data_IF_633212412064
#
_entry.id   IF_633212412064
#
_cell.length_a   1.000
_cell.length_b   1.000
_cell.length_c   1.000
_cell.angle_alpha   90.00
_cell.angle_beta   90.00
_cell.angle_gamma   90.00
#
_symmetry.space_group_name_H-M   'P 1'
#
loop_
_entity.id
_entity.type
_entity.pdbx_description
1 polymer ?
#
# COMPACT_ATOMS: atom_id res chain seq x y z
N UNK A 1 21.37 11.99 -4.80
CA UNK A 1 21.35 11.33 -3.24
C UNK A 1 21.17 9.66 -3.84
N UNK A 2 20.32 9.43 -4.88
CA UNK A 2 20.60 7.82 -5.08
C UNK A 2 22.29 7.71 -5.85
N UNK A 3 22.41 8.25 -6.92
CA UNK A 3 23.76 8.22 -7.41
C UNK A 3 24.86 8.67 -6.07
N UNK A 4 24.96 9.14 -5.13
CA UNK A 4 25.91 9.20 -4.27
C UNK A 4 25.78 8.28 -3.29
N UNK A 5 25.10 7.58 -2.71
CA UNK A 5 24.44 6.37 -2.33
C UNK A 5 24.99 5.14 -3.14
N UNK A 6 24.52 5.21 -4.28
CA UNK A 6 25.45 4.40 -5.00
C UNK A 6 27.07 4.31 -5.10
N UNK A 7 27.84 5.16 -4.45
CA UNK A 7 29.11 5.16 -4.75
C UNK A 7 30.04 4.97 -3.79
N UNK A 8 29.48 5.28 -2.49
CA UNK A 8 29.76 4.84 -1.00
C UNK A 8 29.64 3.30 -0.43
N UNK A 9 29.31 2.71 -1.35
CA UNK A 9 29.00 1.13 -0.53
C UNK A 9 27.72 0.62 0.14
N UNK A 10 27.52 0.33 -1.06
CA UNK A 10 25.67 0.20 -0.93
C UNK A 10 25.45 -0.68 -0.02
N UNK A 11 25.61 -1.74 0.06
CA UNK A 11 24.89 -2.98 0.68
C UNK A 11 24.35 -2.37 2.49
N UNK A 12 25.23 -1.89 3.63
CA UNK A 12 24.89 -1.23 4.36
C UNK A 12 24.00 -0.07 4.29
N UNK A 13 24.40 0.96 3.49
CA UNK A 13 23.23 1.81 3.32
C UNK A 13 22.04 1.40 3.09
N UNK A 14 21.57 0.67 2.34
CA UNK A 14 20.45 0.02 1.45
C UNK A 14 19.66 -0.88 2.44
N UNK A 15 20.68 -1.66 3.47
CA UNK A 15 20.08 -2.44 4.55
C UNK A 15 19.25 -0.99 5.58
N UNK A 16 19.96 -0.25 6.10
CA UNK A 16 19.64 0.88 7.08
C UNK A 16 18.35 1.75 6.76
N UNK A 17 18.42 2.02 5.79
CA UNK A 17 17.41 2.55 5.04
C UNK A 17 16.14 1.93 4.62
N UNK A 18 16.17 0.98 4.67
CA UNK A 18 15.13 -0.48 4.43
C UNK A 18 14.56 -0.90 5.36
N UNK A 19 15.54 -0.63 6.84
CA UNK A 19 15.26 -1.21 8.18
C UNK A 19 13.64 0.20 8.81
N UNK A 20 14.72 1.66 8.79
CA UNK A 20 14.04 2.94 8.32
C UNK A 20 12.78 3.26 8.04
N UNK A 21 12.59 2.70 6.62
CA UNK A 21 11.59 2.75 6.18
C UNK A 21 10.60 1.58 6.78
N UNK A 22 10.64 0.46 6.70
CA UNK A 22 9.79 -0.92 7.96
C UNK A 22 9.14 -0.05 9.01
N UNK A 23 10.27 1.08 9.80
CA UNK A 23 9.74 1.74 11.08
C UNK A 23 9.56 2.58 10.91
N UNK A 24 9.03 3.15 9.73
CA UNK A 24 8.65 4.67 9.17
C UNK A 24 7.20 4.30 9.39
N UNK A 25 7.30 3.19 8.15
CA UNK A 25 5.70 2.79 7.87
C UNK A 25 5.00 2.31 8.47
N UNK A 26 5.65 1.45 9.97
CA UNK A 26 5.09 0.95 10.80
C UNK A 26 4.55 2.06 11.91
N UNK A 27 5.49 3.15 12.27
CA UNK A 27 4.98 4.43 12.97
C UNK A 27 3.79 4.34 12.62
N UNK A 28 3.96 5.15 10.95
CA UNK A 28 2.68 5.52 10.26
C UNK A 28 1.83 5.36 10.26
N UNK A 29 1.67 4.17 10.28
CA UNK A 29 0.18 2.69 10.20
C UNK A 29 -0.13 3.06 11.70
N UNK A 30 0.47 2.83 12.53
CA UNK A 30 0.00 2.22 14.13
C UNK A 30 -0.39 3.94 14.77
N UNK A 31 0.33 5.41 14.01
CA UNK A 31 0.02 6.55 15.03
C UNK A 31 -1.55 7.21 14.02
N UNK A 32 -1.80 6.62 12.45
CA UNK A 32 -2.58 6.78 12.16
C UNK A 32 -3.75 5.90 12.56
N UNK A 33 -3.47 4.76 12.76
CA UNK A 33 -4.76 3.52 13.40
C UNK A 33 -5.45 4.34 14.62
N UNK A 34 -4.79 4.48 15.64
CA UNK A 34 -4.77 5.02 16.76
C UNK A 34 -5.43 6.49 17.04
N UNK A 35 -5.24 7.64 16.01
CA UNK A 35 -5.45 8.70 15.88
C UNK A 35 -6.53 8.83 15.00
N UNK A 36 -6.67 7.72 13.98
CA UNK A 36 -7.84 7.76 13.56
C UNK A 36 -9.25 6.77 14.03
N UNK A 37 -10.08 6.87 13.42
CA UNK A 37 -11.85 5.76 13.72
C UNK A 37 -11.02 4.30 14.33
N UNK A 38 -10.27 3.84 15.37
CA UNK A 38 -9.60 2.61 15.31
C UNK A 38 -10.98 1.67 15.08
N UNK A 39 -11.77 1.56 16.08
CA UNK A 39 -13.22 0.36 15.87
C UNK A 39 -13.47 0.57 14.37
N UNK A 40 -13.83 1.60 13.79
CA UNK A 40 -14.55 1.78 12.46
C UNK A 40 -12.96 1.24 11.63
N UNK A 41 -11.99 1.46 11.70
CA UNK A 41 -10.84 0.90 11.05
C UNK A 41 -11.02 -0.50 11.28
N UNK A 42 -11.58 -1.64 12.31
CA UNK A 42 -11.21 -2.63 12.59
C UNK A 42 -12.43 -3.35 12.34
N UNK A 43 -13.48 -2.73 12.26
CA UNK A 43 -14.58 -2.85 11.71
C UNK A 43 -14.74 -3.04 10.03
N UNK A 44 -14.27 -2.15 9.46
CA UNK A 44 -13.93 -2.00 7.75
C UNK A 44 -13.04 -3.15 7.73
N UNK A 45 -11.73 -3.38 8.41
CA UNK A 45 -10.79 -4.50 7.60
C UNK A 45 -11.65 -5.85 7.71
N UNK A 46 -12.39 -5.96 8.79
CA UNK A 46 -12.87 -7.21 8.70
C UNK A 46 -14.10 -7.56 7.64
N UNK A 47 -15.33 -6.56 7.64
CA UNK A 47 -15.88 -6.46 6.68
C UNK A 47 -15.45 -6.30 5.01
N UNK A 48 -14.45 -6.21 4.82
CA UNK A 48 -13.92 -5.64 3.35
C UNK A 48 -12.86 -7.09 2.98
N UNK A 49 -12.17 -7.85 4.32
CA UNK A 49 -11.96 -8.71 3.72
C UNK A 49 -13.08 -10.03 3.76
N UNK A 50 -14.33 -9.87 4.36
CA UNK A 50 -15.19 -10.72 3.72
C UNK A 50 -15.55 -10.66 2.86
N UNK A 51 -15.78 -9.26 2.43
CA UNK A 51 -16.53 -8.61 0.91
C UNK A 51 -15.57 -9.05 -0.55
N UNK A 52 -14.14 -8.74 -0.19
CA UNK A 52 -13.18 -9.44 -1.11
C UNK A 52 -13.71 -10.89 -1.27
N UNK A 53 -13.16 -11.88 -0.45
CA UNK A 53 -13.97 -13.15 -0.36
C UNK A 53 -14.72 -13.97 -1.31
N UNK A 54 -16.08 -13.04 -0.57
CA UNK A 54 -17.14 -13.37 -1.24
C UNK A 54 -17.22 -12.75 -3.00
N UNK A 55 -16.54 -11.93 -3.25
CA UNK A 55 -16.42 -11.48 -4.75
C UNK A 55 -15.35 -12.30 -5.60
N UNK A 56 -14.52 -12.39 -4.86
CA UNK A 56 -13.26 -12.93 -5.50
C UNK A 56 -13.68 -13.43 -6.70
N UNK A 57 -14.22 -14.79 -6.58
CA UNK A 57 -14.22 -15.18 -8.42
C UNK A 57 -14.97 -14.57 -9.52
N UNK A 58 -16.16 -13.86 -9.22
CA UNK A 58 -16.37 -12.92 -9.92
C UNK A 58 -15.85 -11.72 -10.74
N UNK A 59 -14.71 -11.05 -9.50
CA UNK A 59 -14.23 -10.21 -9.80
C UNK A 59 -12.76 -10.55 -10.95
N UNK A 60 -12.10 -11.74 -10.51
CA UNK A 60 -11.23 -12.26 -11.21
C UNK A 60 -11.54 -13.31 -12.63
N UNK A 61 -12.66 -13.03 -12.91
CA UNK A 61 -13.30 -13.54 -14.33
C UNK A 61 -13.77 -12.14 -15.25
N UNK A 62 -14.39 -11.03 -14.51
CA UNK A 62 -15.41 -10.26 -14.85
C UNK A 62 -14.71 -9.37 -16.27
N UNK A 63 -14.91 -9.57 -17.29
CA UNK A 63 -14.06 -8.65 -18.18
C UNK A 63 -15.15 -7.40 -18.94
N UNK A 64 -15.83 -6.88 -17.97
CA UNK A 64 -16.96 -5.68 -18.00
C UNK A 64 -17.39 -5.92 -19.54
N UNK A 65 -17.97 -7.36 -20.28
CA UNK A 65 -18.41 -6.95 -21.31
C UNK A 65 -19.37 -6.49 -22.33
N UNK A 66 -20.62 -6.16 -20.93
CA UNK A 66 -21.32 -5.42 -21.55
C UNK A 66 -21.92 -4.38 -20.98
N UNK A 67 -20.39 -3.70 -19.89
CA UNK A 67 -20.29 -2.39 -19.33
C UNK A 67 -19.18 -1.36 -20.12
N UNK A 68 -19.93 -0.65 -20.95
CA UNK A 68 -18.52 0.06 -21.25
C UNK A 68 -18.08 0.97 -20.13
N UNK A 69 -18.43 1.81 -19.61
CA UNK A 69 -18.09 2.22 -18.27
C UNK A 69 -16.72 1.91 -17.38
N UNK A 70 -17.50 0.59 -17.23
CA UNK A 70 -17.04 -0.31 -16.50
C UNK A 70 -15.56 -0.68 -16.99
N UNK A 71 -15.56 -0.94 -18.40
CA UNK A 71 -14.05 -1.46 -19.06
C UNK A 71 -13.29 -0.23 -19.10
N UNK A 72 -14.06 0.79 -19.09
CA UNK A 72 -12.60 2.50 -19.00
C UNK A 72 -12.31 2.18 -17.70
N UNK A 73 -13.07 2.16 -16.52
CA UNK A 73 -12.71 2.22 -15.18
C UNK A 73 -11.46 0.70 -14.80
N UNK A 74 -11.51 -0.39 -15.54
CA UNK A 74 -10.75 -1.20 -15.30
C UNK A 74 -9.59 -1.12 -16.57
N UNK A 75 -9.77 -0.90 -17.06
CA UNK A 75 -8.46 -0.18 -18.02
C UNK A 75 -7.35 0.33 -17.23
N UNK A 76 -8.02 1.70 -16.43
CA UNK A 76 -7.17 2.96 -15.91
C UNK A 76 -7.18 1.85 -14.07
N UNK A 77 -7.69 0.71 -13.54
CA UNK A 77 -7.40 0.26 -12.59
C UNK A 77 -6.92 -1.23 -12.69
N UNK A 78 -7.93 -1.95 -13.00
CA UNK A 78 -7.67 -3.67 -12.83
C UNK A 78 -6.56 -3.78 -13.89
N UNK A 79 -6.50 -3.67 -15.21
CA UNK A 79 -5.61 -3.53 -15.96
C UNK A 79 -4.45 -3.10 -16.19
N UNK A 80 -4.64 -2.21 -15.82
CA UNK A 80 -2.81 -0.76 -14.99
C UNK A 80 -2.10 -1.98 -13.97
N UNK A 81 -3.12 -2.22 -13.59
CA UNK A 81 -2.12 -2.85 -12.27
C UNK A 81 -1.47 -4.72 -12.21
N UNK A 82 -2.54 -5.24 -13.19
CA UNK A 82 -1.69 -6.28 -13.55
C UNK A 82 -0.90 -6.11 -14.87
N UNK A 83 -0.85 -5.21 -15.58
CA UNK A 83 0.45 -4.71 -16.70
C UNK A 83 1.77 -4.42 -15.51
N UNK A 84 1.53 -3.61 -14.59
CA UNK A 84 2.70 -2.84 -13.56
C UNK A 84 3.11 -4.23 -12.66
N UNK A 85 2.38 -4.89 -12.27
CA UNK A 85 2.87 -6.42 -11.28
C UNK A 85 3.66 -6.75 -12.04
N UNK A 86 3.04 -7.32 -13.34
CA UNK A 86 4.05 -8.24 -13.94
C UNK A 86 5.33 -7.78 -14.92
N UNK A 87 5.23 -6.68 -15.06
CA UNK A 87 6.31 -6.03 -15.37
C UNK A 87 7.65 -5.86 -14.54
N UNK A 88 7.22 -5.73 -12.94
CA UNK A 88 7.84 -6.24 -11.92
C UNK A 88 7.76 -7.36 -11.06
N UNK A 89 7.85 -8.40 -11.93
CA UNK A 89 7.51 -9.78 -11.34
C UNK A 89 9.59 -10.64 -11.42
N UNK A 90 10.10 -10.06 -12.46
CA UNK A 90 11.38 -10.47 -12.77
C UNK A 90 12.07 -9.69 -11.34
N UNK A 91 12.38 -8.59 -10.62
CA UNK A 91 12.97 -8.24 -9.70
C UNK A 91 12.40 -8.47 -8.81
N UNK A 92 11.37 -8.70 -8.27
CA UNK A 92 10.63 -9.16 -7.10
C UNK A 92 11.13 -10.88 -6.91
N UNK A 93 10.40 -11.88 -7.98
CA UNK A 93 10.81 -13.16 -7.94
C UNK A 93 12.23 -13.38 -7.77
N UNK A 94 13.37 -13.15 -8.09
CA UNK A 94 14.82 -12.98 -7.95
C UNK A 94 15.15 -12.71 -6.70
N UNK A 95 13.98 -11.64 -5.59
CA UNK A 95 14.93 -11.43 -4.82
C UNK A 95 14.15 -12.22 -3.35
N UNK A 96 12.83 -12.51 -3.90
CA UNK A 96 12.26 -13.73 -2.33
C UNK A 96 12.84 -14.91 -3.41
N UNK A 97 13.11 -15.34 -3.91
CA UNK A 97 14.08 -16.66 -4.22
C UNK A 97 15.40 -16.42 -3.22
N UNK A 98 16.21 -15.33 -3.34
CA UNK A 98 17.44 -15.47 -2.51
C UNK A 98 17.11 -15.29 -0.95
N UNK A 99 16.37 -14.39 -0.38
CA UNK A 99 16.42 -14.35 0.41
C UNK A 99 15.40 -15.46 1.17
N UNK A 100 14.80 -16.53 0.36
CA UNK A 100 13.74 -17.45 0.77
C UNK A 100 14.81 -18.97 0.54
N UNK A 101 15.94 -18.81 1.00
CA UNK A 101 16.86 -20.36 0.63
C UNK A 101 16.43 -20.74 1.88
N UNK A 102 16.61 -22.16 1.73
CA UNK A 102 16.36 -22.96 2.90
C UNK A 102 15.25 -23.12 3.34
N UNK A 103 14.29 -22.40 2.74
CA UNK A 103 12.77 -22.86 3.06
C UNK A 103 12.16 -23.80 2.04
N UNK A 104 10.51 -25.38 2.59
CA UNK A 104 10.47 -25.69 1.73
C UNK A 104 9.05 -24.80 1.09
N UNK A 105 8.74 -25.35 -0.32
CA UNK A 105 7.89 -25.05 -0.90
C UNK A 105 6.49 -24.36 -0.12
N UNK A 106 6.17 -25.33 0.52
CA UNK A 106 5.14 -25.00 1.24
C UNK A 106 5.69 -23.50 1.79
N UNK A 107 6.04 -23.42 2.78
CA UNK A 107 6.32 -22.32 3.71
C UNK A 107 6.96 -21.15 2.75
N UNK A 108 7.24 -21.33 1.53
CA UNK A 108 7.63 -20.09 0.64
C UNK A 108 6.58 -19.36 -0.01
N UNK A 109 5.89 -20.39 -0.44
CA UNK A 109 4.26 -20.08 -0.98
C UNK A 109 3.00 -19.30 -0.24
N UNK A 110 3.06 -20.10 1.28
CA UNK A 110 2.24 -19.45 2.16
C UNK A 110 2.81 -18.26 2.70
N UNK A 111 4.22 -17.93 2.83
CA UNK A 111 4.72 -16.63 3.27
C UNK A 111 4.96 -15.64 2.42
N UNK A 112 4.98 -15.88 0.91
CA UNK A 112 4.98 -14.71 -0.25
C UNK A 112 3.63 -14.31 -0.38
N UNK A 113 2.26 -15.01 -0.40
CA UNK A 113 1.05 -15.00 -0.67
C UNK A 113 0.52 -13.91 0.88
N UNK A 114 0.56 -14.58 2.17
CA UNK A 114 -0.26 -14.49 3.48
C UNK A 114 0.25 -12.85 3.76
N UNK A 115 2.06 -13.01 3.98
CA UNK A 115 2.42 -11.33 4.48
C UNK A 115 2.13 -10.35 4.06
N UNK A 116 2.24 -10.17 2.46
CA UNK A 116 2.36 -9.10 1.76
C UNK A 116 0.21 -8.69 1.87
N UNK A 117 -0.59 -9.56 1.35
CA UNK A 117 -1.69 -9.63 1.48
C UNK A 117 -2.80 -9.06 3.33
N UNK A 118 -2.14 -9.71 4.07
CA UNK A 118 -2.21 -9.15 5.43
C UNK A 118 -1.68 -7.52 5.73
N UNK A 119 -0.86 -7.24 5.09
CA UNK A 119 -0.09 -5.85 5.45
C UNK A 119 -0.73 -5.15 4.56
N UNK A 120 -1.79 -5.38 3.29
CA UNK A 120 -2.00 -4.41 2.30
C UNK A 120 -3.71 -4.33 3.00
N UNK A 121 -3.86 -5.40 3.38
CA UNK A 121 -5.31 -5.26 4.29
C UNK A 121 -5.33 -4.30 5.38
N UNK A 122 -4.75 -4.00 6.16
CA UNK A 122 -4.33 -3.49 7.55
C UNK A 122 -4.36 -1.97 6.33
N UNK A 123 -2.98 -1.59 5.56
CA UNK A 123 -2.51 -0.53 5.22
C UNK A 123 -4.36 0.33 4.77
N UNK A 124 -4.87 -0.80 3.98
CA UNK A 124 -5.85 -0.26 3.20
C UNK A 124 -6.77 0.12 4.23
N UNK A 125 -7.28 -0.61 5.05
CA UNK A 125 -8.16 -0.52 5.95
C UNK A 125 -8.24 0.79 6.47
N UNK A 126 -6.11 1.09 6.99
CA UNK A 126 -6.47 2.34 7.64
C UNK A 126 -6.41 3.20 7.00
N UNK A 127 -5.45 3.76 5.82
CA UNK A 127 -5.41 5.09 5.47
C UNK A 127 -6.87 5.29 4.60
N UNK A 128 -7.95 3.59 4.26
CA UNK A 128 -8.57 3.78 2.93
C UNK A 128 -9.99 4.22 4.12
N UNK A 129 -10.45 3.88 4.98
CA UNK A 129 -11.40 4.17 5.74
C UNK A 129 -10.88 5.64 6.32
N UNK A 130 -9.99 6.66 6.79
CA UNK A 130 -9.89 7.72 6.86
C UNK A 130 -9.86 8.29 5.81
N UNK A 131 -9.34 8.08 4.88
CA UNK A 131 -9.81 9.30 3.00
C UNK A 131 -11.11 8.96 2.83
N UNK A 132 -11.61 7.98 3.28
CA UNK A 132 -13.28 8.13 3.28
C UNK A 132 -14.05 8.98 4.43
N UNK A 133 -13.47 8.91 5.56
CA UNK A 133 -14.57 9.65 6.44
C UNK A 133 -13.73 10.83 6.75
N UNK A 134 -12.35 11.70 6.15
CA UNK A 134 -12.11 13.01 6.11
C UNK A 134 -12.54 13.27 4.55
N UNK A 135 -12.85 12.45 3.29
CA UNK A 135 -13.93 13.18 2.37
C UNK A 135 -15.27 13.18 2.94
N UNK A 136 -16.01 12.78 3.41
CA UNK A 136 -17.37 13.06 4.33
C UNK A 136 -17.36 14.11 4.94
N UNK A 137 -16.32 14.75 5.05
CA UNK A 137 -16.50 16.18 5.95
C UNK A 137 -16.09 17.18 4.76
N UNK A 138 -14.73 17.00 4.06
CA UNK A 138 -14.69 17.95 2.96
C UNK A 138 -14.71 16.97 1.37
N UNK A 139 -15.74 17.00 0.26
CA UNK A 139 -15.74 16.73 -0.46
C UNK A 139 -14.68 17.14 -1.77
N UNK A 140 -13.96 18.29 -1.04
CA UNK A 140 -13.07 18.85 -1.89
C UNK A 140 -11.70 17.97 -2.15
N UNK A 141 -11.40 16.91 -0.79
CA UNK A 141 -10.47 16.22 -1.11
C UNK A 141 -10.09 14.87 -2.47
N UNK A 142 -12.04 14.54 -2.87
CA UNK A 142 -11.92 13.72 -3.55
C UNK A 142 -11.67 14.29 -5.67
N UNK A 143 -11.33 15.74 -5.28
CA UNK A 143 -11.02 16.78 -6.63
C UNK A 143 -9.21 16.42 -6.33
N UNK A 144 -8.64 16.40 -5.92
CA UNK A 144 -7.17 16.71 -5.36
C UNK A 144 -6.47 15.64 -6.37
N UNK A 145 -5.49 16.16 -6.51
CA UNK A 145 -4.74 15.29 -7.33
C UNK A 145 -3.75 13.90 -6.17
N UNK A 146 -3.83 12.74 -6.86
CA UNK A 146 -3.51 11.67 -5.99
C UNK A 146 -2.17 11.32 -5.24
N UNK A 147 -1.37 12.92 -5.90
CA UNK A 147 -0.01 13.16 -4.78
C UNK A 147 -0.27 13.77 -4.06
N UNK A 148 -1.54 14.72 -3.93
CA UNK A 148 -1.65 15.62 -2.69
C UNK A 148 -2.89 15.23 -1.82
N UNK A 149 -3.44 13.97 -1.80
CA UNK A 149 -5.09 13.78 -1.65
C UNK A 149 -4.40 13.08 -0.16
N UNK A 150 -3.31 12.25 0.19
CA UNK A 150 -2.77 11.72 1.22
C UNK A 150 -2.81 13.23 2.54
N UNK A 151 -2.12 14.14 1.99
CA UNK A 151 -1.79 15.34 2.98
C UNK A 151 -3.10 16.18 3.13
N UNK A 152 -3.85 16.30 2.32
CA UNK A 152 -5.15 16.56 2.47
C UNK A 152 -5.86 15.81 3.37
N UNK A 153 -5.92 14.69 3.63
CA UNK A 153 -6.57 13.90 4.38
C UNK A 153 -6.26 13.96 6.32
N UNK A 154 -4.84 13.89 5.95
CA UNK A 154 -4.10 14.25 7.22
C UNK A 154 -4.50 15.78 7.94
N UNK A 155 -5.07 16.23 7.03
CA UNK A 155 -5.38 18.01 7.48
C UNK A 155 -6.47 17.60 7.96
N UNK A 156 -7.47 16.96 7.87
CA UNK A 156 -8.90 16.25 9.13
C UNK A 156 -7.84 15.57 10.49
N UNK A 157 -7.60 15.20 10.45
CA UNK A 157 -6.73 13.86 11.57
C UNK A 157 -6.18 14.78 12.73
N UNK A 158 -5.91 14.72 13.96
CA UNK A 158 -5.26 15.26 14.98
C UNK A 158 -3.38 14.54 14.47
N UNK A 159 -2.42 15.43 14.40
CA UNK A 159 -1.19 15.14 14.54
C UNK A 159 -0.69 15.25 13.11
N UNK A 160 -1.56 15.92 12.41
CA UNK A 160 -1.66 15.99 10.60
C UNK A 160 -0.38 15.85 9.89
N UNK A 161 0.24 17.57 10.62
CA UNK A 161 0.94 18.07 9.77
C UNK A 161 2.48 17.09 10.13
N UNK A 162 2.53 16.26 11.52
CA UNK A 162 4.07 15.29 12.10
C UNK A 162 3.48 14.04 11.36
N UNK A 163 2.41 13.54 11.30
CA UNK A 163 2.40 12.45 9.48
C UNK A 163 2.78 12.68 8.14
N UNK A 164 2.41 13.92 8.27
CA UNK A 164 2.81 14.32 6.82
C UNK A 164 4.10 14.28 6.76
N UNK A 165 4.96 14.93 7.68
CA UNK A 165 6.13 14.83 7.60
C UNK A 165 7.01 13.47 7.34
N UNK A 166 6.22 12.94 8.42
CA UNK A 166 6.79 11.34 8.53
C UNK A 166 6.43 10.65 6.99
N UNK A 167 5.31 10.80 6.56
CA UNK A 167 4.57 10.56 4.88
C UNK A 167 5.85 10.54 3.72
N UNK A 168 5.98 11.86 4.01
CA UNK A 168 7.41 12.91 2.79
C UNK A 168 8.40 11.97 3.24
N UNK A 169 9.20 11.62 4.68
CA UNK A 169 10.25 11.32 4.20
C UNK A 169 10.60 9.91 4.43
N UNK A 170 9.19 9.29 4.88
CA UNK A 170 8.61 7.55 3.96
C UNK A 170 8.56 7.59 2.90
N UNK A 171 8.56 8.47 1.74
CA UNK A 171 8.14 8.70 0.10
C UNK A 171 9.35 8.85 -0.13
N UNK A 172 10.71 9.95 0.18
CA UNK A 172 11.97 9.74 -0.25
C UNK A 172 12.62 8.76 -0.03
N UNK A 173 12.59 8.16 1.50
CA UNK A 173 13.23 6.86 1.79
C UNK A 173 13.23 5.82 0.56
N UNK A 174 11.65 5.53 0.14
CA UNK A 174 11.76 4.38 -0.49
C UNK A 174 12.23 5.09 -2.01
N UNK A 175 11.76 6.29 -2.41
CA UNK A 175 12.54 6.54 -3.75
C UNK A 175 13.97 6.20 -3.95
N UNK A 176 15.19 6.11 -2.53
CA UNK A 176 16.23 5.52 -2.63
C UNK A 176 16.37 4.58 -2.78
N UNK A 177 16.35 3.73 -2.05
CA UNK A 177 15.60 1.92 -1.91
C UNK A 177 15.11 1.32 -2.78
#
# INVERSE_FOLDING_TARGET
LFIASAWSGLSKGIQYLSNLNIGLGTILMIVTLIVGPTVLILNMMTSSTGSLLNSFLFNSFDTAALNGQKRDWMSTWTLYYWGWWLSWSPFVGVFIARVSKGRSIREFISGVLLVPALVSFIWFSVFGVLGIEAGKKDSGLFKMSPETQLFGVFNHIPLGIVLSIIALLLIASFFVT
#
